data_IF_751181642022
#
_entry.id   IF_751181642022
#
_cell.length_a   1.000
_cell.length_b   1.000
_cell.length_c   1.000
_cell.angle_alpha   90.00
_cell.angle_beta   90.00
_cell.angle_gamma   90.00
#
_symmetry.space_group_name_H-M   'P 1'
#
loop_
_entity.id
_entity.type
_entity.pdbx_description
1 polymer ?
#
# COMPACT_ATOMS: atom_id res chain seq x y z
N UNK A 1 -18.88 10.88 38.09
CA UNK A 1 -17.93 11.05 36.96
C UNK A 1 -16.93 10.98 37.47
N UNK A 2 -16.54 9.67 37.10
CA UNK A 2 -14.85 8.90 36.82
C UNK A 2 -14.32 9.37 35.38
N UNK A 3 -13.89 9.75 35.32
CA UNK A 3 -12.65 9.80 34.04
C UNK A 3 -11.83 8.41 34.03
N UNK A 4 -11.89 7.66 33.20
CA UNK A 4 -10.95 6.70 32.94
C UNK A 4 -9.75 7.74 31.55
N UNK A 5 -8.38 7.89 32.18
CA UNK A 5 -7.80 7.82 31.26
C UNK A 5 -6.46 6.43 31.26
N UNK A 6 -7.36 6.30 29.75
CA UNK A 6 -6.25 4.86 29.26
C UNK A 6 -5.65 5.77 28.40
N UNK A 7 -4.29 5.53 29.28
CA UNK A 7 -2.65 6.20 28.80
C UNK A 7 -2.19 4.95 28.56
N UNK A 8 -2.48 4.92 26.89
CA UNK A 8 -1.68 4.21 26.05
C UNK A 8 -0.11 4.14 26.43
N UNK A 9 0.87 3.53 27.02
CA UNK A 9 1.99 3.77 27.01
C UNK A 9 2.74 3.21 25.80
N UNK A 10 2.76 3.27 24.47
CA UNK A 10 3.57 3.06 23.69
C UNK A 10 5.22 2.63 24.14
N UNK A 11 5.02 1.31 24.63
CA UNK A 11 6.24 1.30 24.69
C UNK A 11 7.02 1.53 23.41
N UNK A 12 8.08 2.17 23.14
CA UNK A 12 8.92 2.34 22.10
C UNK A 12 10.40 0.97 22.09
N UNK A 13 9.55 -0.42 22.26
CA UNK A 13 10.42 -1.46 21.76
C UNK A 13 11.03 -1.40 20.66
N UNK A 14 12.10 -0.29 20.32
CA UNK A 14 12.98 -0.44 19.44
C UNK A 14 14.04 -1.51 19.79
N UNK A 15 14.49 -2.46 18.57
CA UNK A 15 15.94 -3.69 18.95
C UNK A 15 16.86 -3.37 19.83
N UNK A 16 16.92 -2.95 20.57
CA UNK A 16 17.94 -2.75 21.28
C UNK A 16 18.53 -3.72 21.94
N UNK A 17 19.46 -3.73 21.64
CA UNK A 17 20.84 -5.04 22.32
C UNK A 17 20.92 -4.30 23.06
N UNK A 18 20.17 -5.80 24.43
CA UNK A 18 20.39 -5.27 25.82
C UNK A 18 22.01 -5.40 25.88
N UNK A 19 22.50 -4.36 27.15
CA UNK A 19 24.06 -4.00 27.21
C UNK A 19 24.68 -5.34 27.33
N UNK A 20 24.15 -6.48 28.23
CA UNK A 20 24.20 -8.07 28.19
C UNK A 20 24.41 -8.78 27.49
N UNK A 21 23.74 -8.22 26.31
CA UNK A 21 24.25 -9.54 24.93
C UNK A 21 25.97 -9.36 24.32
N UNK A 22 26.19 -8.27 24.61
CA UNK A 22 27.74 -8.49 24.20
C UNK A 22 28.46 -9.88 24.23
N UNK A 23 28.35 -10.02 25.93
CA UNK A 23 29.28 -11.56 26.63
C UNK A 23 28.88 -12.22 25.97
N UNK A 24 27.61 -12.75 25.94
CA UNK A 24 27.67 -14.12 25.73
C UNK A 24 27.92 -14.76 24.18
N UNK A 25 28.81 -15.82 24.36
CA UNK A 25 29.23 -16.99 23.47
C UNK A 25 28.05 -16.96 22.64
N UNK A 26 28.12 -17.09 21.28
CA UNK A 26 27.26 -17.29 20.54
C UNK A 26 27.43 -18.61 20.36
N UNK A 27 25.54 -19.33 20.10
CA UNK A 27 25.92 -20.74 19.76
C UNK A 27 25.99 -21.28 18.30
N UNK A 28 26.16 -21.98 17.75
CA UNK A 28 26.62 -22.86 16.87
C UNK A 28 25.73 -23.90 15.77
N UNK A 29 25.04 -23.11 14.96
CA UNK A 29 24.13 -24.66 14.20
C UNK A 29 25.12 -25.59 13.30
N UNK A 30 24.69 -26.86 13.00
CA UNK A 30 25.84 -27.85 12.27
C UNK A 30 25.58 -27.24 10.67
N UNK A 31 24.88 -26.09 10.39
CA UNK A 31 24.59 -25.08 9.56
C UNK A 31 25.59 -24.04 8.89
N UNK A 32 26.16 -23.89 10.22
CA UNK A 32 27.26 -22.70 10.12
C UNK A 32 26.54 -21.73 10.94
N UNK A 33 25.51 -21.39 10.57
CA UNK A 33 24.53 -20.11 11.49
C UNK A 33 24.73 -20.25 12.98
N UNK A 34 25.27 -19.13 13.58
CA UNK A 34 25.30 -18.70 14.86
C UNK A 34 24.28 -18.08 15.40
N UNK A 35 24.07 -18.32 16.63
CA UNK A 35 22.44 -17.77 16.95
C UNK A 35 23.13 -17.10 18.45
N UNK A 36 22.21 -16.18 19.05
CA UNK A 36 22.16 -15.84 20.17
C UNK A 36 20.42 -15.57 20.68
N UNK A 37 19.75 -16.34 21.71
CA UNK A 37 18.39 -15.84 22.19
C UNK A 37 18.52 -14.86 23.41
N UNK A 38 17.62 -14.47 23.31
CA UNK A 38 16.81 -13.46 24.54
C UNK A 38 15.32 -13.18 24.66
N UNK A 39 15.07 -13.77 26.13
CA UNK A 39 13.53 -13.47 26.01
C UNK A 39 13.24 -12.38 26.88
N UNK A 40 12.12 -11.34 27.28
CA UNK A 40 11.54 -10.39 27.63
C UNK A 40 11.24 -11.01 29.24
N UNK A 41 11.91 -10.45 30.42
CA UNK A 41 11.30 -11.25 31.69
C UNK A 41 9.95 -10.08 31.57
N UNK A 42 9.31 -10.31 33.05
CA UNK A 42 8.31 -9.27 33.17
C UNK A 42 7.86 -8.20 33.25
N UNK A 43 9.80 -7.52 33.64
CA UNK A 43 9.93 -5.98 33.51
C UNK A 43 10.32 -5.59 32.06
N UNK A 44 10.55 -6.33 31.33
CA UNK A 44 10.15 -6.21 29.51
C UNK A 44 12.02 -6.44 29.81
N UNK A 45 12.70 -6.35 30.64
CA UNK A 45 14.53 -6.65 30.31
C UNK A 45 14.27 -7.79 29.56
N UNK A 46 15.15 -7.73 28.00
CA UNK A 46 15.54 -9.34 27.92
C UNK A 46 16.65 -9.90 29.14
N UNK A 47 16.37 -11.21 28.87
CA UNK A 47 17.13 -12.19 29.20
C UNK A 47 17.90 -12.91 28.49
N UNK A 48 18.78 -13.46 28.57
CA UNK A 48 19.70 -14.48 28.22
C UNK A 48 18.65 -16.30 27.76
N UNK A 49 18.58 -16.27 26.83
CA UNK A 49 17.90 -17.80 27.00
C UNK A 49 18.87 -18.95 25.95
N UNK A 50 18.61 -19.80 26.64
CA UNK A 50 19.05 -20.93 25.99
C UNK A 50 17.29 -22.19 25.20
N UNK A 51 17.54 -22.75 24.24
CA UNK A 51 16.43 -23.83 24.07
C UNK A 51 16.46 -24.97 25.18
N UNK A 52 15.23 -25.22 25.61
CA UNK A 52 14.60 -26.29 26.46
C UNK A 52 14.71 -27.27 25.95
N UNK A 53 14.15 -28.68 26.62
CA UNK A 53 13.52 -29.68 25.77
C UNK A 53 12.03 -29.31 25.78
N UNK A 54 11.64 -28.39 26.80
CA UNK A 54 10.51 -27.95 26.97
C UNK A 54 9.50 -26.87 26.04
N UNK A 55 10.74 -26.24 25.06
CA UNK A 55 10.24 -25.86 23.87
C UNK A 55 9.27 -26.31 23.24
N UNK A 56 8.68 -25.95 22.69
CA UNK A 56 7.62 -26.10 21.21
C UNK A 56 8.20 -26.47 20.24
N UNK A 57 8.51 -27.95 20.03
CA UNK A 57 9.42 -28.55 18.89
C UNK A 57 8.94 -27.55 17.44
N UNK A 58 10.22 -27.82 16.17
CA UNK A 58 9.84 -27.08 15.34
C UNK A 58 8.45 -27.94 14.75
N UNK A 59 8.87 -29.33 14.76
CA UNK A 59 7.60 -29.97 14.10
C UNK A 59 6.08 -29.74 14.37
N UNK A 60 6.04 -29.09 15.51
CA UNK A 60 4.57 -28.46 15.84
C UNK A 60 3.85 -27.37 15.33
N UNK A 61 5.15 -26.50 14.89
CA UNK A 61 5.32 -24.97 14.48
C UNK A 61 5.16 -25.10 12.76
N UNK A 62 5.60 -26.08 12.17
CA UNK A 62 5.82 -26.34 11.05
C UNK A 62 4.57 -25.91 10.01
N UNK A 63 4.26 -24.99 8.65
CA UNK A 63 3.49 -24.47 8.22
C UNK A 63 2.53 -23.38 9.04
N UNK A 64 2.93 -23.18 10.00
CA UNK A 64 2.37 -21.71 11.06
C UNK A 64 3.28 -20.72 10.43
N UNK A 65 2.83 -19.37 10.85
CA UNK A 65 3.01 -18.12 9.97
C UNK A 65 3.80 -17.80 11.22
N UNK A 66 5.25 -17.41 11.52
CA UNK A 66 5.64 -16.36 12.16
C UNK A 66 5.98 -14.99 12.60
N UNK A 67 5.10 -14.20 12.42
CA UNK A 67 4.91 -12.79 12.77
C UNK A 67 6.56 -12.27 13.13
N UNK A 68 7.46 -11.53 12.87
CA UNK A 68 8.65 -10.91 13.33
C UNK A 68 9.32 -9.60 12.16
N UNK A 69 9.41 -8.94 13.56
CA UNK A 69 10.13 -7.79 13.05
C UNK A 69 11.76 -8.18 13.24
N UNK A 70 12.45 -7.57 11.68
CA UNK A 70 14.27 -7.91 11.84
C UNK A 70 14.57 -6.97 11.11
N UNK A 71 16.12 -6.66 11.53
CA UNK A 71 17.17 -5.78 10.90
C UNK A 71 18.19 -6.46 10.38
N UNK A 72 18.74 -6.24 9.39
CA UNK A 72 19.59 -6.68 8.59
C UNK A 72 20.81 -5.90 8.49
N UNK A 73 22.02 -6.48 8.98
CA UNK A 73 23.60 -5.57 9.25
C UNK A 73 24.27 -6.63 8.50
N UNK A 74 25.14 -5.25 7.71
CA UNK A 74 26.57 -6.22 7.25
C UNK A 74 27.70 -6.69 8.57
N UNK A 75 28.54 -7.57 8.06
CA UNK A 75 29.44 -8.33 9.59
C UNK A 75 29.64 -6.80 10.35
N UNK A 76 30.41 -5.90 9.69
CA UNK A 76 30.74 -4.33 10.57
C UNK A 76 29.71 -3.80 11.11
N UNK A 77 28.81 -3.83 11.54
CA UNK A 77 27.07 -3.41 12.31
C UNK A 77 26.62 -2.69 11.14
N UNK A 78 26.78 -2.14 10.20
CA UNK A 78 26.08 -1.25 9.49
C UNK A 78 24.73 -1.59 8.67
N UNK A 79 23.65 -1.25 9.14
CA UNK A 79 22.09 -1.27 9.29
C UNK A 79 21.84 -1.45 7.61
N UNK A 80 21.75 -2.69 6.99
CA UNK A 80 21.00 -2.47 5.33
C UNK A 80 19.57 -2.39 4.99
N UNK A 81 18.80 -2.70 6.25
CA UNK A 81 17.41 -2.81 6.21
C UNK A 81 16.56 -3.65 7.85
N UNK A 82 15.57 -2.51 7.81
CA UNK A 82 15.09 -2.93 9.24
C UNK A 82 13.66 -2.58 9.39
N UNK A 83 12.65 -3.52 9.16
CA UNK A 83 11.42 -3.75 9.22
C UNK A 83 10.37 -3.15 9.79
N UNK A 84 11.44 -3.03 11.03
CA UNK A 84 10.65 -1.78 12.38
C UNK A 84 10.75 -0.45 11.66
N UNK A 85 11.52 -0.08 10.94
CA UNK A 85 11.72 1.58 10.73
C UNK A 85 10.72 1.61 9.13
N UNK A 86 10.62 0.52 8.21
CA UNK A 86 9.87 0.37 7.13
C UNK A 86 8.30 0.39 7.43
N UNK A 87 7.78 -0.49 8.87
CA UNK A 87 6.69 -0.86 9.15
C UNK A 87 6.25 -0.95 10.01
N UNK A 88 4.93 0.18 10.44
CA UNK A 88 4.85 -0.62 11.77
C UNK A 88 4.37 -1.99 12.67
N UNK A 89 4.16 -2.73 11.52
CA UNK A 89 4.08 -4.32 11.85
C UNK A 89 4.49 -4.68 11.97
N UNK A 90 5.08 -6.20 12.48
CA UNK A 90 5.66 -7.49 12.18
C UNK A 90 5.53 -8.17 11.13
N UNK A 91 6.49 -8.84 10.07
CA UNK A 91 6.22 -9.46 9.05
C UNK A 91 6.18 -10.66 9.07
N UNK A 92 4.58 -11.01 8.31
CA UNK A 92 4.89 -12.55 8.43
C UNK A 92 6.12 -13.34 7.91
N UNK A 93 6.55 -14.64 8.19
CA UNK A 93 7.47 -15.45 7.89
C UNK A 93 7.04 -17.04 7.92
N UNK A 94 6.79 -17.87 7.01
CA UNK A 94 6.13 -19.07 7.19
C UNK A 94 7.23 -19.79 7.50
N UNK A 95 6.70 -21.03 8.68
CA UNK A 95 7.84 -21.79 8.90
C UNK A 95 7.69 -23.23 8.04
N UNK A 96 8.35 -23.50 6.88
CA UNK A 96 8.00 -24.44 6.18
C UNK A 96 8.46 -25.79 7.34
N UNK A 97 7.73 -26.67 6.47
CA UNK A 97 7.86 -28.19 7.05
C UNK A 97 9.36 -28.62 7.67
N UNK A 98 10.31 -28.40 5.96
CA UNK A 98 11.54 -28.70 6.52
C UNK A 98 12.59 -27.44 6.40
N UNK A 99 12.65 -26.81 7.18
CA UNK A 99 13.76 -25.72 7.21
C UNK A 99 15.11 -26.18 6.61
N UNK A 100 15.24 -24.67 5.21
CA UNK A 100 16.63 -25.03 4.52
C UNK A 100 18.00 -24.94 5.61
N UNK A 101 18.63 -25.88 5.83
CA UNK A 101 19.94 -25.70 6.22
C UNK A 101 20.79 -23.99 6.11
N UNK A 102 21.32 -23.38 7.03
CA UNK A 102 21.89 -22.46 6.71
C UNK A 102 20.68 -21.23 5.84
N UNK A 103 19.33 -21.56 6.23
CA UNK A 103 18.79 -20.67 5.70
C UNK A 103 18.38 -19.66 6.57
N UNK A 104 17.54 -18.58 6.45
CA UNK A 104 16.89 -17.47 7.64
C UNK A 104 15.85 -18.42 8.25
N UNK A 105 15.06 -19.33 7.72
CA UNK A 105 14.25 -20.08 8.01
C UNK A 105 14.28 -20.93 9.21
N UNK A 106 15.43 -21.50 9.23
CA UNK A 106 16.17 -22.48 10.04
C UNK A 106 16.53 -21.43 11.38
N UNK A 107 17.28 -20.65 11.31
CA UNK A 107 17.28 -19.46 12.43
C UNK A 107 16.16 -19.22 12.85
N UNK A 108 15.01 -18.65 12.19
CA UNK A 108 13.73 -17.77 12.69
C UNK A 108 12.68 -18.97 13.58
N UNK A 109 13.07 -20.35 13.05
CA UNK A 109 12.50 -21.52 13.10
C UNK A 109 12.79 -21.71 14.91
N UNK A 110 14.00 -21.63 15.43
CA UNK A 110 14.79 -21.21 16.56
C UNK A 110 13.87 -20.64 17.85
N UNK A 111 12.89 -19.34 17.07
CA UNK A 111 12.27 -18.50 17.74
C UNK A 111 10.56 -18.85 18.62
N UNK A 112 9.77 -18.34 19.48
CA UNK A 112 9.40 -18.64 20.28
C UNK A 112 8.51 -17.40 19.99
N UNK A 113 7.41 -17.16 20.04
CA UNK A 113 6.81 -15.77 20.66
C UNK A 113 6.87 -14.80 21.86
N UNK A 114 7.37 -13.91 21.70
CA UNK A 114 8.52 -13.10 22.68
C UNK A 114 9.95 -13.32 22.89
N UNK A 115 10.36 -13.65 21.87
CA UNK A 115 11.96 -14.07 21.75
C UNK A 115 12.40 -13.20 20.76
N UNK A 116 13.59 -12.57 21.10
CA UNK A 116 14.59 -12.24 20.30
C UNK A 116 15.91 -12.50 20.18
N UNK A 117 16.48 -12.36 18.77
CA UNK A 117 17.72 -12.81 18.62
C UNK A 117 18.51 -11.86 17.54
N UNK A 118 20.10 -12.48 17.92
CA UNK A 118 20.94 -12.23 16.76
C UNK A 118 21.34 -13.47 16.29
N UNK A 119 21.63 -13.53 14.90
CA UNK A 119 21.76 -14.35 13.89
C UNK A 119 23.23 -13.68 13.28
N UNK A 120 23.89 -14.79 13.21
CA UNK A 120 25.40 -14.27 12.17
C UNK A 120 25.04 -15.50 11.22
N UNK A 121 24.69 -15.10 10.20
CA UNK A 121 25.57 -15.91 8.73
C UNK A 121 26.24 -16.12 8.00
N UNK A 122 26.97 -17.03 7.77
CA UNK A 122 27.86 -17.17 6.44
C UNK A 122 26.81 -16.38 5.04
N UNK A 123 27.58 -15.43 5.19
CA UNK A 123 27.24 -14.28 3.65
C UNK A 123 26.86 -15.51 1.83
N UNK A 124 27.96 -16.23 2.07
CA UNK A 124 27.34 -17.09 0.86
C UNK A 124 26.43 -18.43 1.06
N UNK A 125 26.22 -18.55 2.18
CA UNK A 125 25.24 -20.00 2.68
C UNK A 125 23.42 -19.34 2.59
N UNK A 126 23.50 -17.97 3.40
CA UNK A 126 22.60 -17.27 3.06
C UNK A 126 21.91 -16.46 2.34
N UNK A 127 22.57 -16.08 1.25
CA UNK A 127 22.65 -15.64 0.11
C UNK A 127 21.90 -16.96 -0.97
N UNK A 128 22.58 -17.74 -1.21
CA UNK A 128 22.31 -18.81 -1.66
C UNK A 128 20.89 -19.63 -1.15
N UNK A 129 20.79 -19.83 -0.38
CA UNK A 129 19.39 -20.80 0.21
C UNK A 129 18.59 -20.24 0.56
N UNK A 130 18.66 -18.67 1.22
CA UNK A 130 17.30 -17.73 1.22
C UNK A 130 16.95 -16.66 0.22
N UNK A 131 18.24 -15.98 -0.37
CA UNK A 131 17.72 -15.40 -1.31
C UNK A 131 17.92 -15.12 -2.52
N UNK A 132 18.53 -16.52 -2.82
CA UNK A 132 19.09 -16.91 -4.38
C UNK A 132 19.66 -16.01 -5.49
N UNK A 133 20.70 -15.05 -4.33
CA UNK A 133 20.73 -14.33 -5.46
C UNK A 133 22.56 -14.26 -5.13
N UNK A 134 22.85 -13.58 -5.71
CA UNK A 134 24.94 -13.39 -5.39
C UNK A 134 25.58 -12.79 -4.23
N UNK A 135 25.60 -13.00 -3.57
CA UNK A 135 26.67 -11.80 -2.13
C UNK A 135 27.13 -10.49 -2.66
N UNK A 136 26.38 -9.64 -2.57
CA UNK A 136 26.69 -8.08 -3.18
C UNK A 136 28.51 -8.07 -2.38
N UNK A 137 29.11 -7.07 -3.44
CA UNK A 137 30.49 -7.12 -3.13
C UNK A 137 31.02 -6.50 -1.60
N UNK A 138 29.92 -5.05 -1.30
CA UNK A 138 29.93 -4.59 0.15
C UNK A 138 29.95 -5.70 1.07
N UNK A 139 29.20 -6.57 0.90
CA UNK A 139 28.84 -7.36 2.45
C UNK A 139 30.12 -8.57 2.22
N UNK A 140 30.82 -8.46 1.18
CA UNK A 140 32.07 -9.75 1.05
C UNK A 140 33.55 -8.36 1.98
N UNK A 141 33.47 -7.34 1.32
CA UNK A 141 34.61 -7.07 2.03
C UNK A 141 34.47 -6.40 3.61
N UNK A 142 32.68 -6.37 4.07
CA UNK A 142 32.36 -6.15 5.30
C UNK A 142 32.94 -7.31 6.48
N UNK A 143 33.11 -8.91 5.87
CA UNK A 143 33.89 -9.65 6.43
C UNK A 143 32.99 -11.10 6.16
N UNK A 144 32.38 -10.79 4.80
CA UNK A 144 31.25 -11.93 4.54
C UNK A 144 30.62 -12.75 5.64
N UNK A 145 29.84 -11.87 6.29
CA UNK A 145 28.83 -12.23 7.41
C UNK A 145 27.55 -11.52 7.32
N UNK A 146 26.46 -11.65 7.05
CA UNK A 146 25.25 -10.95 7.28
C UNK A 146 24.87 -11.45 8.91
N UNK A 147 24.55 -10.17 9.95
CA UNK A 147 23.85 -10.25 10.96
C UNK A 147 22.60 -10.15 10.90
N UNK A 148 21.70 -10.72 11.42
CA UNK A 148 19.57 -10.09 11.50
C UNK A 148 20.03 -10.48 12.92
N UNK A 149 19.05 -9.05 13.36
CA UNK A 149 18.68 -9.23 14.55
C UNK A 149 17.19 -9.19 14.68
N UNK A 150 16.63 -10.73 14.75
CA UNK A 150 14.99 -10.46 15.07
C UNK A 150 14.22 -10.70 16.12
N UNK A 151 12.81 -10.41 16.27
CA UNK A 151 12.11 -9.84 17.53
C UNK A 151 11.22 -10.73 17.07
N UNK A 152 10.53 -12.37 17.48
CA UNK A 152 8.98 -12.81 17.12
C UNK A 152 8.18 -12.25 18.25
N UNK A 153 6.91 -11.83 17.57
CA UNK A 153 5.69 -11.69 18.44
C UNK A 153 4.65 -12.55 18.44
N UNK A 154 4.06 -13.20 17.07
CA UNK A 154 3.24 -14.18 17.22
C UNK A 154 3.48 -15.28 16.30
N UNK A 155 2.59 -16.30 16.55
CA UNK A 155 2.57 -17.57 15.92
C UNK A 155 1.35 -17.71 15.14
N UNK A 156 0.86 -17.36 14.31
CA UNK A 156 -0.33 -17.94 13.66
C UNK A 156 -0.35 -19.02 12.49
N UNK A 157 -1.92 -19.61 12.57
CA UNK A 157 -1.96 -20.39 11.64
C UNK A 157 -1.83 -19.94 10.29
N UNK A 158 -2.47 -20.29 8.89
CA UNK A 158 -2.50 -19.79 8.09
C UNK A 158 -3.85 -19.07 8.09
N UNK A 159 -5.01 -19.73 8.86
CA UNK A 159 -6.61 -19.19 8.87
C UNK A 159 -6.32 -17.74 9.64
N UNK A 160 -5.76 -18.28 10.44
CA UNK A 160 -5.48 -17.47 11.37
C UNK A 160 -4.87 -15.96 10.64
N UNK A 161 -3.96 -16.44 9.67
CA UNK A 161 -2.93 -15.17 8.88
C UNK A 161 -4.45 -14.85 7.96
N UNK A 162 -4.63 -15.32 7.43
CA UNK A 162 -5.37 -15.08 6.16
C UNK A 162 -6.84 -14.17 6.70
N UNK A 163 -7.61 -14.84 7.85
CA UNK A 163 -8.29 -13.80 8.66
C UNK A 163 -8.17 -12.86 8.70
N UNK A 164 -7.40 -12.07 9.60
CA UNK A 164 -6.34 -11.30 9.48
C UNK A 164 -5.75 -10.51 8.68
N UNK A 165 -5.59 -10.50 7.82
CA UNK A 165 -5.34 -10.21 6.53
C UNK A 165 -6.97 -9.29 5.51
N UNK A 166 -7.58 -10.11 5.83
CA UNK A 166 -8.96 -10.00 5.32
C UNK A 166 -9.57 -8.70 6.24
N UNK A 167 -9.38 -8.89 7.46
CA UNK A 167 -10.34 -7.78 8.54
C UNK A 167 -9.29 -6.35 8.55
N UNK A 168 -8.02 -6.29 7.82
CA UNK A 168 -6.99 -5.33 7.76
C UNK A 168 -7.36 -4.82 6.31
N UNK A 169 -7.71 -5.70 5.37
CA UNK A 169 -7.88 -4.45 3.85
C UNK A 169 -9.67 -4.04 3.64
N UNK A 170 -10.29 -5.33 5.19
CA UNK A 170 -12.00 -4.70 5.41
C UNK A 170 -11.72 -3.22 5.67
N UNK A 171 -11.15 -3.10 6.88
CA UNK A 171 -10.83 -1.40 7.71
C UNK A 171 -10.46 -0.82 6.86
N UNK A 172 -9.13 -0.46 5.66
CA UNK A 172 -8.65 -0.18 5.00
C UNK A 172 -9.79 0.22 3.82
N UNK A 173 -10.47 -0.53 3.36
CA UNK A 173 -11.40 -0.48 2.26
C UNK A 173 -12.77 0.81 3.23
N UNK A 174 -13.05 0.57 4.30
CA UNK A 174 -13.88 1.19 5.53
C UNK A 174 -13.67 2.39 5.29
N UNK A 175 -12.08 3.00 5.43
CA UNK A 175 -11.36 4.12 5.57
C UNK A 175 -11.94 4.87 4.42
N UNK A 176 -10.90 4.59 3.46
CA UNK A 176 -10.96 4.58 1.78
C UNK A 176 -12.10 5.36 1.92
N UNK A 177 -13.65 4.57 1.94
CA UNK A 177 -14.74 4.74 1.54
C UNK A 177 -15.11 5.81 2.48
N UNK A 178 -15.26 6.09 3.80
CA UNK A 178 -15.16 7.56 4.60
C UNK A 178 -14.45 8.59 4.06
N UNK A 179 -13.31 8.65 3.60
CA UNK A 179 -12.35 9.78 2.98
C UNK A 179 -12.98 10.21 2.02
N UNK A 180 -13.90 8.88 0.77
CA UNK A 180 -14.10 9.67 -0.05
C UNK A 180 -15.07 10.65 -0.40
N UNK A 181 -16.18 9.69 0.50
CA UNK A 181 -17.45 10.21 1.08
C UNK A 181 -16.83 11.54 1.28
N UNK A 182 -16.00 12.16 2.70
CA UNK A 182 -16.06 13.30 2.87
C UNK A 182 -15.36 14.15 2.19
N UNK A 183 -14.81 14.11 1.53
CA UNK A 183 -14.70 14.66 0.00
C UNK A 183 -15.61 15.06 -0.86
N UNK A 184 -16.31 13.52 -1.44
CA UNK A 184 -17.27 14.27 -1.94
C UNK A 184 -18.18 15.48 -1.64
N UNK A 185 -18.55 15.29 -0.03
CA UNK A 185 -18.93 16.51 0.11
C UNK A 185 -18.21 17.95 0.10
N UNK A 186 -17.01 18.11 0.22
CA UNK A 186 -16.57 19.20 -0.14
C UNK A 186 -15.87 19.69 -1.64
N UNK A 187 -16.08 19.09 -2.47
CA UNK A 187 -16.23 18.87 -3.85
C UNK A 187 -17.37 19.02 -4.35
N UNK A 188 -18.68 19.08 -3.54
CA UNK A 188 -20.03 19.05 -4.14
C UNK A 188 -20.20 20.47 -3.89
N UNK A 189 -19.63 20.79 -2.97
CA UNK A 189 -19.61 22.65 -2.07
C UNK A 189 -19.23 22.97 -2.95
N UNK A 190 -17.59 23.46 -3.44
CA UNK A 190 -16.97 23.81 -4.48
C UNK A 190 -17.80 23.60 -6.10
N UNK A 191 -18.12 23.00 -6.22
CA UNK A 191 -19.01 22.93 -7.85
C UNK A 191 -20.42 23.55 -7.12
N UNK A 192 -21.00 23.97 -6.37
CA UNK A 192 -22.11 24.63 -5.88
C UNK A 192 -21.74 25.93 -6.06
N UNK A 193 -20.32 26.30 -5.35
CA UNK A 193 -20.32 27.50 -5.15
C UNK A 193 -20.03 28.10 -7.32
N UNK A 194 -19.34 27.41 -7.81
CA UNK A 194 -18.87 27.56 -8.63
C UNK A 194 -19.96 27.97 -10.00
N UNK A 195 -20.85 27.02 -9.62
CA UNK A 195 -22.37 27.24 -10.49
C UNK A 195 -22.81 28.34 -10.28
N UNK A 196 -22.95 28.72 -9.20
CA UNK A 196 -23.56 30.09 -8.19
C UNK A 196 -23.21 31.31 -9.13
N UNK A 197 -21.30 31.11 -9.05
CA UNK A 197 -20.76 32.74 -9.38
C UNK A 197 -20.89 32.41 -11.08
N UNK A 198 -21.07 31.34 -11.24
CA UNK A 198 -21.49 31.54 -13.06
C UNK A 198 -22.86 31.56 -13.81
N UNK A 199 -23.86 31.89 -12.74
CA UNK A 199 -24.98 31.69 -13.11
C UNK A 199 -25.48 30.61 -13.99
N UNK A 200 -24.76 29.41 -13.78
CA UNK A 200 -24.93 28.13 -14.35
C UNK A 200 -26.05 27.38 -13.80
N UNK A 201 -26.58 26.70 -14.20
CA UNK A 201 -27.43 25.45 -13.83
C UNK A 201 -26.70 24.16 -14.69
N UNK A 202 -26.80 23.08 -13.47
CA UNK A 202 -26.71 21.58 -13.77
C UNK A 202 -27.28 20.60 -13.53
N UNK A 203 -27.47 19.79 -14.10
CA UNK A 203 -28.04 18.06 -13.66
C UNK A 203 -27.06 17.54 -12.98
N UNK A 204 -27.17 16.89 -12.73
CA UNK A 204 -26.59 15.34 -11.78
C UNK A 204 -26.72 14.12 -12.39
N UNK A 205 -25.46 13.47 -12.79
CA UNK A 205 -25.96 11.81 -13.05
C UNK A 205 -25.84 10.81 -11.41
N UNK A 206 -26.58 9.65 -11.91
CA UNK A 206 -26.51 9.00 -10.82
C UNK A 206 -25.49 8.54 -10.32
N UNK A 207 -24.27 8.85 -10.97
CA UNK A 207 -23.14 8.44 -10.59
C UNK A 207 -22.33 9.64 -10.25
N UNK A 208 -23.22 10.80 -9.64
CA UNK A 208 -22.51 12.06 -9.52
C UNK A 208 -21.99 13.23 -9.77
N UNK A 209 -21.57 13.03 -11.13
CA UNK A 209 -21.29 13.97 -11.96
C UNK A 209 -22.04 14.78 -12.40
N UNK A 210 -21.98 16.55 -12.25
CA UNK A 210 -22.57 17.58 -12.87
C UNK A 210 -22.32 17.42 -14.35
N UNK A 211 -23.46 18.39 -14.89
CA UNK A 211 -23.22 18.18 -16.42
C UNK A 211 -24.49 19.39 -16.79
N UNK A 212 -24.03 20.29 -17.46
CA UNK A 212 -24.49 21.99 -18.12
C UNK A 212 -24.57 21.07 -19.73
N UNK A 213 -25.65 21.01 -20.24
CA UNK A 213 -25.81 21.34 -22.44
C UNK A 213 -25.75 22.43 -22.40
N UNK A 214 -24.30 23.00 -23.15
CA UNK A 214 -24.21 24.31 -23.93
C UNK A 214 -24.85 24.45 -25.25
N UNK A 215 -24.75 23.32 -26.03
CA UNK A 215 -25.74 23.04 -27.08
C UNK A 215 -26.13 21.95 -27.47
N UNK A 216 -27.70 21.81 -27.49
CA UNK A 216 -27.75 19.82 -27.78
C UNK A 216 -27.93 19.81 -29.24
N UNK A 217 -27.11 18.35 -29.56
CA UNK A 217 -27.16 17.82 -30.79
C UNK A 217 -28.19 16.97 -31.21
N UNK A 218 -28.26 16.71 -32.39
CA UNK A 218 -29.35 15.56 -32.78
C UNK A 218 -29.15 14.31 -32.82
N UNK A 219 -30.55 13.55 -33.08
CA UNK A 219 -30.47 12.40 -33.00
C UNK A 219 -30.70 11.58 -31.52
N UNK A 220 -30.33 10.07 -31.17
CA UNK A 220 -30.36 9.21 -30.17
C UNK A 220 -29.07 9.55 -29.51
N UNK A 221 -28.80 9.45 -28.25
CA UNK A 221 -27.47 9.03 -27.71
C UNK A 221 -26.79 7.66 -27.95
N UNK A 222 -25.38 7.93 -28.17
CA UNK A 222 -24.65 6.02 -27.79
C UNK A 222 -24.82 5.36 -26.99
N UNK A 223 -25.11 4.60 -27.81
CA UNK A 223 -25.39 2.99 -26.67
C UNK A 223 -23.99 2.48 -25.96
N UNK A 224 -23.65 2.04 -25.16
CA UNK A 224 -22.69 1.38 -24.68
C UNK A 224 -21.91 0.33 -26.00
N UNK A 225 -20.67 0.14 -25.78
CA UNK A 225 -20.04 -0.48 -27.13
C UNK A 225 -19.49 -0.01 -28.17
N UNK A 226 -20.20 1.23 -28.35
CA UNK A 226 -20.26 1.84 -29.59
C UNK A 226 -18.94 2.49 -29.59
N UNK A 227 -18.06 3.07 -31.07
CA UNK A 227 -16.67 4.23 -30.54
C UNK A 227 -17.43 5.20 -30.79
N UNK A 228 -17.78 6.38 -29.52
CA UNK A 228 -17.42 7.50 -29.51
C UNK A 228 -16.43 8.88 -29.97
N UNK A 229 -16.25 9.68 -31.08
CA UNK A 229 -15.60 10.56 -31.33
C UNK A 229 -15.74 12.07 -30.46
N UNK A 230 -14.49 12.37 -29.58
CA UNK A 230 -14.75 13.64 -28.65
C UNK A 230 -13.85 15.03 -28.70
N UNK A 231 -14.63 15.93 -29.30
CA UNK A 231 -13.20 16.80 -28.42
C UNK A 231 -13.59 17.24 -27.01
N UNK A 232 -12.43 17.76 -26.61
CA UNK A 232 -12.35 18.34 -24.87
C UNK A 232 -11.19 18.81 -24.50
N UNK A 233 -11.60 20.07 -23.72
CA UNK A 233 -10.64 20.57 -22.96
C UNK A 233 -10.82 20.09 -21.70
N UNK A 234 -9.69 19.37 -20.45
CA UNK A 234 -9.85 19.52 -18.96
C UNK A 234 -8.89 20.41 -18.68
N UNK A 235 -9.95 20.78 -17.52
CA UNK A 235 -9.19 22.21 -16.56
C UNK A 235 -9.34 21.59 -14.95
N UNK A 236 -8.37 22.43 -14.24
CA UNK A 236 -8.65 21.71 -13.14
C UNK A 236 -9.96 23.27 -12.40
N UNK A 237 -10.71 22.78 -11.72
CA UNK A 237 -11.83 23.93 -11.84
C UNK A 237 -11.44 24.81 -10.78
N UNK A 238 -10.55 24.98 -9.54
CA UNK A 238 -10.59 25.92 -9.46
C UNK A 238 -9.04 27.11 -9.58
N UNK A 239 -8.73 26.80 -10.53
CA UNK A 239 -7.76 27.05 -10.99
C UNK A 239 -8.22 27.67 -13.21
N UNK A 240 -8.85 27.09 -13.37
CA UNK A 240 -8.83 26.89 -14.38
C UNK A 240 -7.77 26.73 -15.25
N UNK A 241 -6.47 26.11 -14.92
CA UNK A 241 -5.36 25.51 -15.63
C UNK A 241 -5.96 24.01 -16.00
N UNK A 242 -5.37 24.23 -17.16
CA UNK A 242 -5.45 23.07 -18.64
C UNK A 242 -4.73 22.44 -18.16
N UNK A 243 -4.82 21.13 -18.25
CA UNK A 243 -3.74 19.73 -18.10
C UNK A 243 -4.12 18.81 -19.46
N UNK A 244 -4.63 18.69 -19.95
CA UNK A 244 -5.35 18.03 -21.35
C UNK A 244 -6.28 18.95 -22.32
N UNK A 245 -6.15 18.63 -23.52
CA UNK A 245 -7.03 18.86 -24.38
C UNK A 245 -6.88 18.38 -25.57
N UNK A 246 -7.76 18.00 -26.83
CA UNK A 246 -7.66 18.11 -27.98
C UNK A 246 -6.86 18.68 -28.97
N UNK A 247 -6.88 19.96 -28.63
CA UNK A 247 -6.08 20.98 -28.86
C UNK A 247 -4.36 21.03 -29.15
N UNK A 248 -4.07 20.35 -28.14
CA UNK A 248 -3.24 20.02 -28.19
C UNK A 248 -2.01 18.70 -28.90
N UNK A 249 -3.13 18.37 -29.94
CA UNK A 249 -2.72 17.10 -30.58
C UNK A 249 -4.13 17.47 -32.00
N UNK A 250 -3.50 18.82 -32.50
CA UNK A 250 -3.87 19.12 -33.95
C UNK A 250 -5.50 18.66 -33.74
N UNK A 251 -6.46 19.13 -33.09
CA UNK A 251 -8.03 19.00 -32.43
C UNK A 251 -8.59 17.84 -33.17
N UNK A 252 -7.37 16.62 -33.28
CA UNK A 252 -8.28 15.21 -33.67
C UNK A 252 -9.36 14.79 -32.35
N UNK A 253 -10.47 14.59 -33.07
CA UNK A 253 -10.97 14.20 -31.79
C UNK A 253 -10.62 12.39 -31.21
N UNK A 254 -10.54 12.63 -29.66
CA UNK A 254 -10.49 11.21 -28.86
C UNK A 254 -11.41 10.67 -29.49
N UNK A 255 -10.80 8.95 -29.76
CA UNK A 255 -11.70 8.33 -30.06
C UNK A 255 -11.44 6.94 -28.71
N UNK A 256 -12.62 6.38 -28.28
CA UNK A 256 -12.67 5.54 -26.92
C UNK A 256 -14.23 4.78 -27.37
N UNK A 257 -13.80 3.04 -26.97
CA UNK A 257 -15.04 2.59 -26.94
C UNK A 257 -16.13 3.08 -25.48
N UNK A 258 -16.92 3.35 -25.59
CA UNK A 258 -18.13 3.44 -24.58
C UNK A 258 -18.42 2.51 -23.75
N UNK A 259 -18.38 2.63 -21.79
CA UNK A 259 -18.77 1.42 -21.35
C UNK A 259 -17.31 0.66 -21.56
N UNK A 260 -16.30 0.52 -21.66
CA UNK A 260 -15.78 -0.38 -21.61
C UNK A 260 -14.21 -0.19 -21.02
N UNK A 261 -14.39 1.14 -19.73
CA UNK A 261 -13.38 1.38 -18.58
C UNK A 261 -12.15 1.58 -19.69
N UNK A 262 -12.43 2.59 -20.87
CA UNK A 262 -10.92 2.71 -21.37
C UNK A 262 -10.54 4.42 -20.68
N UNK A 263 -11.58 5.29 -20.41
CA UNK A 263 -11.49 6.21 -19.95
C UNK A 263 -12.15 6.32 -18.47
N UNK A 264 -12.34 7.30 -17.40
CA UNK A 264 -12.62 7.02 -16.40
C UNK A 264 -13.81 7.32 -16.29
N UNK A 265 -14.74 6.48 -15.25
CA UNK A 265 -16.08 5.85 -14.96
C UNK A 265 -16.66 6.99 -15.60
N UNK A 266 -16.88 8.56 -15.31
CA UNK A 266 -17.46 9.71 -15.05
C UNK A 266 -17.60 9.75 -16.26
N UNK A 267 -16.50 9.83 -17.81
CA UNK A 267 -16.80 10.55 -19.10
C UNK A 267 -17.55 9.08 -19.71
N UNK A 268 -17.37 7.96 -19.35
CA UNK A 268 -18.33 6.84 -19.95
C UNK A 268 -19.91 7.34 -19.84
N UNK A 269 -20.46 7.54 -18.38
CA UNK A 269 -21.60 8.49 -18.22
C UNK A 269 -22.16 9.62 -18.30
N UNK A 270 -20.94 10.63 -18.48
CA UNK A 270 -21.49 11.84 -19.19
C UNK A 270 -21.20 12.07 -20.61
N UNK A 271 -20.72 11.19 -21.59
CA UNK A 271 -20.88 11.11 -22.64
C UNK A 271 -22.21 9.94 -23.39
N UNK A 272 -22.27 9.14 -22.68
CA UNK A 272 -23.55 8.63 -22.83
C UNK A 272 -24.56 9.51 -23.11
N UNK A 273 -25.32 10.14 -22.27
CA UNK A 273 -26.28 11.03 -21.86
C UNK A 273 -26.03 12.69 -23.55
N UNK A 274 -24.67 12.15 -24.45
CA UNK A 274 -24.86 13.28 -25.40
C UNK A 274 -25.80 12.74 -26.78
N UNK A 275 -25.70 13.69 -27.08
CA UNK A 275 -26.55 13.41 -28.69
C UNK A 275 -25.31 13.73 -29.77
N UNK A 276 -24.75 13.44 -31.04
CA UNK A 276 -24.13 14.05 -31.96
C UNK A 276 -24.46 15.60 -32.08
N UNK A 277 -23.10 16.11 -32.35
CA UNK A 277 -23.21 17.50 -31.84
C UNK A 277 -22.76 17.93 -31.10
N UNK A 278 -23.56 18.22 -30.04
CA UNK A 278 -24.05 18.25 -28.55
C UNK A 278 -22.22 18.57 -27.85
N UNK A 279 -22.65 20.07 -26.98
CA UNK A 279 -21.34 20.41 -26.07
C UNK A 279 -21.88 20.62 -25.07
N UNK A 280 -21.13 20.31 -24.10
CA UNK A 280 -21.46 20.26 -22.48
C UNK A 280 -20.41 20.68 -22.06
N UNK A 281 -20.41 21.13 -20.41
CA UNK A 281 -19.23 21.05 -19.44
C UNK A 281 -19.63 19.81 -18.87
N UNK A 282 -18.44 19.04 -18.24
CA UNK A 282 -18.92 17.86 -17.22
C UNK A 282 -17.93 18.94 -15.71
N UNK A 283 -18.63 18.47 -14.51
CA UNK A 283 -17.67 19.51 -13.46
C UNK A 283 -17.66 17.70 -13.01
N UNK A 284 -16.64 17.16 -12.28
CA UNK A 284 -16.64 16.20 -11.81
C UNK A 284 -15.50 15.98 -10.40
N UNK A 285 -16.26 15.70 -9.44
CA UNK A 285 -15.95 15.48 -7.96
C UNK A 285 -14.19 14.49 -8.17
N UNK A 286 -13.56 14.86 -7.28
CA UNK A 286 -12.07 14.41 -7.86
C UNK A 286 -12.20 12.50 -7.05
N UNK A 287 -13.43 11.99 -6.05
CA UNK A 287 -13.43 10.71 -6.11
C UNK A 287 -13.57 10.16 -6.76
N UNK A 288 -14.50 10.75 -8.23
CA UNK A 288 -14.79 10.42 -8.95
C UNK A 288 -13.88 10.17 -10.14
N UNK A 289 -13.26 10.73 -9.87
CA UNK A 289 -11.49 10.75 -11.08
C UNK A 289 -10.38 10.37 -10.80
N UNK A 290 -9.67 11.33 -10.36
CA UNK A 290 -8.29 10.63 -9.58
C UNK A 290 -7.86 10.84 -8.37
N UNK A 291 -8.94 11.42 -7.35
CA UNK A 291 -9.00 10.78 -5.92
C UNK A 291 -8.09 11.68 -5.16
N UNK A 292 -7.77 11.27 -3.99
CA UNK A 292 -6.49 11.33 -3.15
C UNK A 292 -5.44 11.11 -3.66
N UNK A 293 -5.08 10.58 -5.28
CA UNK A 293 -3.71 10.36 -5.85
C UNK A 293 -3.44 11.37 -6.52
N UNK A 294 -4.86 12.17 -7.17
CA UNK A 294 -3.99 13.02 -8.16
C UNK A 294 -3.49 12.04 -9.63
N UNK A 295 -2.88 12.75 -10.36
CA UNK A 295 -2.72 12.36 -11.57
C UNK A 295 -1.44 13.32 -12.15
N UNK A 296 -0.27 12.98 -12.10
CA UNK A 296 0.82 13.67 -12.39
C UNK A 296 1.47 14.96 -11.33
N UNK A 297 1.89 15.82 -12.11
CA UNK A 297 2.39 17.43 -11.71
C UNK A 297 0.98 18.21 -12.18
N UNK A 298 0.22 17.84 -12.71
CA UNK A 298 -0.69 19.05 -13.78
C UNK A 298 -2.35 18.63 -12.58
N UNK A 299 -2.65 17.60 -12.05
CA UNK A 299 -3.99 17.22 -11.62
C UNK A 299 -3.04 16.99 -9.94
N UNK A 300 -3.48 17.75 -9.14
CA UNK A 300 -2.61 17.65 -7.59
C UNK A 300 -4.12 17.05 -7.23
N UNK A 301 -3.67 15.94 -6.09
CA UNK A 301 -4.82 15.33 -4.97
C UNK A 301 -5.97 16.13 -4.64
N UNK A 302 -7.15 15.20 -4.73
CA UNK A 302 -8.33 16.25 -4.18
C UNK A 302 -9.11 17.26 -5.10
N UNK A 303 -8.66 17.12 -6.68
CA UNK A 303 -8.91 18.47 -7.38
C UNK A 303 -10.34 17.74 -8.58
N UNK A 304 -11.31 18.61 -8.16
CA UNK A 304 -12.18 18.73 -8.93
C UNK A 304 -11.89 18.94 -10.27
N UNK A 305 -12.41 18.25 -11.36
CA UNK A 305 -11.89 18.68 -12.80
C UNK A 305 -13.34 19.54 -13.71
N UNK A 306 -12.72 20.07 -14.47
CA UNK A 306 -14.21 20.49 -15.20
C UNK A 306 -13.24 20.56 -16.77
N UNK A 307 -14.35 19.58 -17.43
CA UNK A 307 -14.45 19.36 -19.05
C UNK A 307 -15.42 19.87 -19.96
N UNK A 308 -14.75 20.55 -21.15
CA UNK A 308 -15.77 21.44 -22.02
C UNK A 308 -15.52 19.66 -23.04
N UNK A 309 -16.66 19.68 -23.36
CA UNK A 309 -16.87 18.23 -24.25
C UNK A 309 -17.74 18.53 -25.08
N UNK A 310 -17.55 18.19 -26.89
CA UNK A 310 -17.89 18.52 -27.93
C UNK A 310 -18.22 16.47 -28.19
N UNK A 311 -19.36 15.86 -28.79
CA UNK A 311 -19.58 15.02 -28.81
C UNK A 311 -19.81 14.80 -30.73
N UNK A 312 -18.69 14.61 -31.10
CA UNK A 312 -18.43 14.83 -32.76
C UNK A 312 -19.31 13.99 -33.68
N UNK A 313 -19.09 12.34 -33.10
CA UNK A 313 -19.68 10.84 -33.56
C UNK A 313 -19.56 9.79 -33.09
N UNK A 314 -20.23 8.74 -33.50
CA UNK A 314 -20.28 7.72 -33.24
C UNK A 314 -20.25 6.57 -33.93
N UNK A 315 -19.67 6.05 -33.88
CA UNK A 315 -20.46 4.60 -35.09
C UNK A 315 -20.76 3.14 -33.83
#
# INVERSE_FOLDING_TARGET
MKRFLFGALAALLGLARPAQAQDQPFTRLASGTEYRLFRADATGKYQPRTLAPTDAPYASRAGQVLTVFMEFRTGRDSVLMSSHRMQPTAQPVALPPQPTPGGLEEALGLLLPGDSAVFRFPADTVFAKTFRQPVPPFIKRGGNTLTVLASARELLTMEQMMARQKQLQAEMEKKAAQLSAGQLVKDNALILAYLKKNHATAKKTAGGTYYIIKKAGTGLPPKKGQTVRVLYRGTVLSTGKEFDSTAKRNNDPFSFTLGVRQVIPVWDQGIAMLTKGSKAVLLIPSPLAYGARGAGADIPPNTVLRFEVELVDFK
#
